data_IF_474961658510
#
_entry.id   IF_474961658510
#
_cell.length_a   1.000
_cell.length_b   1.000
_cell.length_c   1.000
_cell.angle_alpha   90.00
_cell.angle_beta   90.00
_cell.angle_gamma   90.00
#
_symmetry.space_group_name_H-M   'P 1'
#
loop_
_entity.id
_entity.type
_entity.pdbx_description
1 polymer ?
#
# COMPACT_ATOMS: atom_id res chain seq x y z
N UNK A 1 2.32 26.14 -18.88
CA UNK A 1 1.34 25.28 -17.63
C UNK A 1 -0.34 24.84 -18.01
N UNK A 2 -0.28 24.29 -18.90
CA UNK A 2 -1.75 24.22 -18.75
C UNK A 2 -2.11 22.97 -17.59
N UNK A 3 -3.63 23.63 -16.98
CA UNK A 3 -3.79 23.35 -16.50
C UNK A 3 -5.00 22.18 -16.95
N UNK A 4 -4.35 20.91 -15.90
CA UNK A 4 -5.25 19.88 -16.05
C UNK A 4 -6.16 19.64 -15.28
N UNK A 5 -7.52 19.76 -15.98
CA UNK A 5 -9.27 20.43 -15.11
C UNK A 5 -9.65 18.60 -15.48
N UNK A 6 -9.51 18.01 -14.11
CA UNK A 6 -9.99 16.41 -14.25
C UNK A 6 -11.52 16.52 -13.50
N UNK A 7 -12.20 16.38 -15.05
CA UNK A 7 -13.70 16.38 -14.60
C UNK A 7 -14.92 15.14 -14.11
N UNK A 8 -15.48 14.70 -13.72
CA UNK A 8 -15.97 14.03 -13.25
C UNK A 8 -16.87 12.96 -14.58
N UNK A 9 -16.81 11.28 -14.17
CA UNK A 9 -17.10 10.59 -14.81
C UNK A 9 -17.98 10.21 -15.82
N UNK A 10 -17.76 10.11 -16.68
CA UNK A 10 -19.08 9.15 -17.77
C UNK A 10 -18.47 7.33 -17.10
N UNK A 11 -19.70 6.60 -17.82
CA UNK A 11 -19.95 5.43 -17.81
C UNK A 11 -18.41 4.73 -18.41
N UNK A 12 -17.82 4.42 -17.76
CA UNK A 12 -16.13 3.07 -17.65
C UNK A 12 -16.96 1.95 -19.10
N UNK A 13 -16.46 1.71 -19.97
CA UNK A 13 -16.24 0.98 -21.11
C UNK A 13 -14.77 0.03 -20.29
N UNK A 14 -14.79 -0.94 -19.68
CA UNK A 14 -14.04 -1.34 -19.41
C UNK A 14 -12.25 -1.68 -19.98
N UNK A 15 -13.27 -2.66 -21.52
CA UNK A 15 -12.19 -3.00 -22.07
C UNK A 15 -11.61 -1.98 -23.00
N UNK A 16 -12.29 -0.51 -23.27
CA UNK A 16 -11.76 0.35 -23.75
C UNK A 16 -10.44 1.06 -23.35
N UNK A 17 -11.19 1.23 -21.56
CA UNK A 17 -10.07 2.03 -20.86
C UNK A 17 -8.88 1.19 -21.00
N UNK A 18 -8.96 -0.11 -20.57
CA UNK A 18 -7.59 -1.01 -20.52
C UNK A 18 -6.55 -0.43 -22.52
N UNK A 19 -7.30 -0.62 -23.03
CA UNK A 19 -7.10 -0.38 -24.76
C UNK A 19 -6.21 1.26 -24.74
N UNK A 20 -7.03 1.79 -23.97
CA UNK A 20 -6.41 3.21 -23.83
C UNK A 20 -5.01 3.47 -23.16
N UNK A 21 -5.17 2.75 -22.21
CA UNK A 21 -3.27 2.53 -21.48
C UNK A 21 -2.37 2.06 -22.01
N UNK A 22 -3.18 0.83 -22.56
CA UNK A 22 -1.86 0.00 -23.21
C UNK A 22 -1.52 0.07 -24.54
N UNK A 23 -2.42 1.21 -25.51
CA UNK A 23 -1.75 2.21 -26.38
C UNK A 23 -1.07 3.26 -26.09
N UNK A 24 -0.75 3.37 -24.87
CA UNK A 24 -0.71 5.05 -24.31
C UNK A 24 -1.12 5.92 -25.00
N UNK A 25 -2.74 5.82 -25.00
CA UNK A 25 -3.62 7.13 -25.28
C UNK A 25 -4.20 7.50 -24.21
N UNK A 26 -4.13 6.99 -22.78
CA UNK A 26 -4.59 7.67 -21.65
C UNK A 26 -3.28 8.61 -21.30
N UNK A 27 -4.00 10.20 -20.63
CA UNK A 27 -2.74 11.01 -20.02
C UNK A 27 -2.17 10.22 -19.06
N UNK A 28 -2.38 9.87 -18.03
CA UNK A 28 -1.91 9.09 -16.87
C UNK A 28 -0.85 8.37 -17.34
N UNK A 29 -0.72 7.35 -18.22
CA UNK A 29 0.12 6.54 -19.07
C UNK A 29 0.97 7.53 -19.62
N UNK A 30 0.88 8.57 -20.34
CA UNK A 30 1.84 9.21 -20.96
C UNK A 30 2.54 10.24 -20.07
N UNK A 31 1.77 10.63 -18.70
CA UNK A 31 2.68 11.62 -18.03
C UNK A 31 3.20 10.47 -17.16
N UNK A 32 3.01 9.05 -16.45
CA UNK A 32 4.01 8.34 -16.16
C UNK A 32 5.34 7.46 -16.95
N UNK A 33 4.95 7.38 -18.38
CA UNK A 33 6.09 7.43 -19.46
C UNK A 33 6.86 8.25 -19.38
N UNK A 34 7.12 9.33 -19.43
CA UNK A 34 8.21 10.93 -19.49
C UNK A 34 8.70 11.24 -17.83
N UNK A 35 9.92 10.70 -18.13
CA UNK A 35 10.66 11.24 -16.78
C UNK A 35 10.94 12.49 -17.23
N UNK A 36 10.37 13.51 -17.77
CA UNK A 36 10.38 14.79 -17.58
C UNK A 36 9.04 15.28 -16.67
N UNK A 37 8.06 14.38 -16.48
CA UNK A 37 7.07 14.65 -15.98
C UNK A 37 7.32 14.51 -14.41
N UNK A 38 7.35 15.73 -13.58
CA UNK A 38 7.74 14.88 -11.71
C UNK A 38 6.22 14.49 -11.16
N UNK A 39 6.92 13.52 -10.61
CA UNK A 39 5.77 12.53 -10.06
C UNK A 39 5.74 13.48 -8.40
N UNK A 40 4.07 14.11 -8.61
CA UNK A 40 3.71 14.92 -7.41
C UNK A 40 2.93 13.66 -6.48
N UNK A 41 2.42 14.59 -5.50
CA UNK A 41 1.51 13.78 -4.74
C UNK A 41 0.09 14.09 -5.12
N UNK A 42 -0.20 15.03 -5.53
CA UNK A 42 -1.56 15.04 -6.13
C UNK A 42 -1.54 14.27 -7.49
N UNK A 43 -1.01 13.92 -8.46
CA UNK A 43 -0.65 13.33 -9.49
C UNK A 43 -0.38 11.87 -9.02
N UNK A 44 0.43 11.29 -8.09
CA UNK A 44 0.07 9.99 -7.40
C UNK A 44 -1.46 9.83 -7.03
N UNK A 45 -2.19 10.42 -6.36
CA UNK A 45 -3.51 10.82 -5.41
C UNK A 45 -4.29 10.54 -7.03
N UNK A 46 -4.39 11.22 -8.13
CA UNK A 46 -5.15 11.36 -8.81
C UNK A 46 -5.33 9.36 -9.70
N UNK A 47 -3.63 9.28 -9.97
CA UNK A 47 -3.75 7.89 -10.06
C UNK A 47 -4.18 6.98 -9.23
N UNK A 48 -4.14 6.99 -8.02
CA UNK A 48 -4.52 6.22 -7.00
C UNK A 48 -6.08 6.28 -6.97
N UNK A 49 -6.61 7.39 -7.26
CA UNK A 49 -8.10 7.58 -7.26
C UNK A 49 -9.03 6.99 -8.46
N UNK A 50 -7.99 6.46 -9.76
CA UNK A 50 -9.03 5.52 -10.92
C UNK A 50 -9.49 4.43 -10.00
N UNK A 51 -8.52 3.72 -9.19
CA UNK A 51 -8.95 2.33 -8.62
C UNK A 51 -10.50 1.82 -7.74
N UNK A 52 -10.69 3.12 -7.45
CA UNK A 52 -11.65 3.22 -6.65
C UNK A 52 -11.75 2.37 -5.37
N UNK A 53 -10.73 3.07 -4.17
CA UNK A 53 -10.17 1.79 -3.20
C UNK A 53 -10.93 2.60 -2.12
N UNK A 54 -11.22 3.47 -1.73
CA UNK A 54 -12.34 3.76 -0.99
C UNK A 54 -13.61 3.52 -0.55
N UNK A 55 -14.04 3.81 0.37
CA UNK A 55 -15.20 3.36 0.93
C UNK A 55 -16.52 4.34 0.25
N UNK A 56 -16.02 5.70 -0.10
CA UNK A 56 -17.01 6.64 -0.92
C UNK A 56 -17.38 6.31 -2.17
N UNK A 57 -19.01 6.21 -2.01
CA UNK A 57 -19.77 5.68 -3.76
C UNK A 57 -20.01 3.90 -3.61
N UNK A 58 -19.51 3.64 -2.39
CA UNK A 58 -19.37 1.66 -2.63
C UNK A 58 -21.28 1.59 -1.49
N UNK A 59 -21.93 0.25 -1.90
CA UNK A 59 -22.81 0.74 -1.42
C UNK A 59 -23.28 -0.89 -0.48
N UNK A 60 -22.43 -1.18 0.36
CA UNK A 60 -22.13 -2.72 0.90
C UNK A 60 -23.20 -3.07 1.47
N UNK A 61 -23.28 -4.33 2.00
CA UNK A 61 -24.77 -4.63 2.68
C UNK A 61 -24.74 -4.56 3.64
N UNK A 62 -26.01 -4.49 4.63
CA UNK A 62 -25.39 -4.09 6.16
C UNK A 62 -25.37 -5.11 6.78
N UNK A 63 -24.89 -4.90 7.92
CA UNK A 63 -24.41 -5.56 9.00
C UNK A 63 -25.82 -7.30 9.24
N UNK A 64 -26.95 -6.53 9.75
CA UNK A 64 -27.29 -7.37 10.16
C UNK A 64 -28.58 -7.93 8.28
N UNK A 65 -28.90 -9.01 8.46
CA UNK A 65 -29.53 -9.75 7.28
C UNK A 65 -31.40 -9.03 7.76
N UNK A 66 -32.41 -9.60 6.61
CA UNK A 66 -33.72 -8.69 6.85
C UNK A 66 -34.66 -9.63 8.05
N UNK A 67 -33.93 -11.03 8.56
CA UNK A 67 -34.09 -11.65 9.42
C UNK A 67 -33.64 -11.31 10.94
N UNK A 68 -32.60 -10.37 11.02
CA UNK A 68 -31.90 -9.80 11.89
C UNK A 68 -30.62 -10.53 12.45
N UNK A 69 -30.13 -11.75 11.68
CA UNK A 69 -29.22 -12.36 12.02
C UNK A 69 -27.87 -11.16 11.53
N UNK A 70 -26.92 -12.16 12.55
CA UNK A 70 -25.74 -11.09 12.22
C UNK A 70 -24.88 -11.71 11.34
N UNK A 71 -24.54 -10.94 9.96
CA UNK A 71 -23.92 -11.69 9.07
C UNK A 71 -22.26 -10.71 9.06
N UNK A 72 -21.87 -9.32 9.09
CA UNK A 72 -21.31 -8.46 9.33
C UNK A 72 -20.96 -7.82 7.91
N UNK A 73 -20.31 -6.66 7.63
CA UNK A 73 -20.34 -6.24 6.20
C UNK A 73 -19.53 -7.16 5.01
N UNK A 74 -20.11 -6.74 3.86
CA UNK A 74 -19.15 -7.12 2.59
C UNK A 74 -17.90 -5.98 2.61
N UNK A 75 -17.91 -4.65 2.94
CA UNK A 75 -17.37 -3.83 2.96
C UNK A 75 -16.23 -4.48 3.46
N UNK A 76 -14.74 -4.44 2.75
CA UNK A 76 -13.08 -4.58 3.07
C UNK A 76 -12.93 -3.65 4.24
N UNK A 77 -12.40 -4.49 5.07
CA UNK A 77 -10.79 -3.40 6.02
C UNK A 77 -10.12 -2.63 5.48
N UNK A 78 -9.76 -3.19 4.13
CA UNK A 78 -8.40 -2.08 3.73
C UNK A 78 -9.45 -1.16 2.89
N UNK A 79 -10.26 -1.04 2.46
CA UNK A 79 -11.04 -0.29 1.57
C UNK A 79 -11.41 1.06 2.05
N UNK A 80 -12.07 0.50 3.69
CA UNK A 80 -12.31 1.02 4.76
C UNK A 80 -11.73 2.13 5.25
N UNK A 81 -10.21 1.29 5.65
CA UNK A 81 -9.02 1.96 6.58
C UNK A 81 -8.27 3.48 5.49
N UNK A 82 -8.12 3.19 4.08
CA UNK A 82 -7.88 4.08 3.55
C UNK A 82 -8.10 5.74 4.04
N UNK A 83 -9.68 6.30 3.65
CA UNK A 83 -9.55 7.28 3.85
C UNK A 83 -9.67 7.41 5.68
N UNK A 84 -9.78 6.80 6.80
CA UNK A 84 -9.09 6.91 7.71
C UNK A 84 -7.85 7.29 7.94
N UNK A 85 -7.28 6.53 7.18
CA UNK A 85 -5.57 6.83 7.39
C UNK A 85 -4.93 8.17 6.62
N UNK A 86 -6.09 8.75 5.95
CA UNK A 86 -5.85 9.89 4.72
C UNK A 86 -5.88 10.68 6.11
N UNK A 87 -6.94 10.84 6.60
CA UNK A 87 -7.77 12.04 7.78
C UNK A 87 -6.99 11.95 8.68
N UNK A 88 -5.92 11.15 9.84
CA UNK A 88 -4.92 10.63 10.64
C UNK A 88 -6.47 10.10 12.17
N UNK A 89 -6.94 9.67 11.48
CA UNK A 89 -8.24 9.29 12.58
C UNK A 89 -7.71 8.58 13.77
N UNK A 90 -8.20 8.94 14.88
CA UNK A 90 -7.69 8.12 16.01
C UNK A 90 -8.40 6.58 16.14
N UNK A 91 -7.78 5.75 16.52
CA UNK A 91 -8.26 4.41 16.30
C UNK A 91 -7.99 3.82 17.95
N UNK A 92 -8.34 2.34 17.86
CA UNK A 92 -8.18 1.54 19.40
C UNK A 92 -7.88 0.56 19.01
N UNK A 93 -7.17 -0.31 19.37
CA UNK A 93 -7.02 -1.94 18.93
C UNK A 93 -6.93 -2.61 20.54
N UNK A 94 -7.94 -2.99 20.91
CA UNK A 94 -8.46 -3.26 22.44
C UNK A 94 -7.88 -5.01 22.74
N UNK A 95 -6.94 -5.46 21.61
CA UNK A 95 -6.04 -6.75 21.39
C UNK A 95 -4.79 -7.34 20.49
N UNK A 96 -3.78 -6.75 20.34
CA UNK A 96 -3.19 -7.03 19.75
C UNK A 96 -2.10 -8.31 20.02
N UNK A 97 -1.30 -9.09 19.43
CA UNK A 97 -0.05 -9.53 19.88
C UNK A 97 0.42 -9.78 18.16
N UNK A 98 1.66 -9.52 18.25
CA UNK A 98 2.52 -9.34 17.06
C UNK A 98 2.88 -10.57 16.54
N UNK A 99 2.43 -10.97 15.48
CA UNK A 99 3.19 -12.07 14.30
C UNK A 99 4.87 -12.25 14.19
N UNK A 100 5.76 -10.91 13.97
CA UNK A 100 6.32 -10.34 13.99
C UNK A 100 7.36 -10.18 15.16
N UNK A 101 8.44 -10.45 15.74
CA UNK A 101 8.99 -10.13 17.36
C UNK A 101 9.09 -8.40 17.16
N UNK A 102 8.54 -8.03 18.17
CA UNK A 102 8.32 -6.91 18.14
C UNK A 102 9.44 -5.73 19.35
N UNK A 103 10.12 -5.09 18.14
CA UNK A 103 11.52 -4.43 18.24
C UNK A 103 11.18 -3.13 19.16
N UNK A 104 11.38 -2.94 20.41
CA UNK A 104 11.22 -1.66 21.08
C UNK A 104 12.57 -1.26 21.53
N UNK A 105 12.90 0.14 21.77
CA UNK A 105 14.58 0.75 22.05
C UNK A 105 14.16 0.62 23.36
N UNK A 106 15.49 0.89 23.95
CA UNK A 106 16.03 0.38 25.39
C UNK A 106 15.20 1.56 26.21
N UNK A 107 14.94 3.07 25.09
CA UNK A 107 14.35 4.45 26.11
C UNK A 107 13.22 4.18 25.94
N UNK A 108 12.48 2.85 25.56
CA UNK A 108 11.24 3.22 25.31
C UNK A 108 9.72 2.46 26.40
N UNK A 109 9.18 2.60 27.19
CA UNK A 109 7.86 2.00 27.77
C UNK A 109 6.98 1.64 27.02
N UNK A 110 6.39 0.50 27.40
CA UNK A 110 4.79 0.90 27.42
C UNK A 110 3.97 1.02 28.27
N UNK A 111 2.57 1.99 28.48
CA UNK A 111 2.27 2.05 29.57
C UNK A 111 0.71 1.43 29.37
N UNK A 112 -0.32 0.44 30.43
CA UNK A 112 -1.23 0.04 30.27
C UNK A 112 -0.85 -1.27 29.70
N UNK A 113 -2.38 -1.94 30.40
CA UNK A 113 -2.57 -3.31 29.30
C UNK A 113 -3.52 -3.42 28.47
N UNK A 114 -2.67 -4.05 27.52
CA UNK A 114 -3.54 -4.68 26.05
C UNK A 114 -3.81 -3.69 24.87
N UNK A 115 -4.37 -2.91 25.67
CA UNK A 115 -5.15 -1.16 24.49
C UNK A 115 -3.97 -1.02 24.16
N UNK A 116 -4.16 -0.23 22.83
CA UNK A 116 -3.14 0.07 22.09
C UNK A 116 -4.15 1.14 21.19
N UNK A 117 -4.18 2.91 21.46
CA UNK A 117 -4.61 4.01 20.81
C UNK A 117 -4.07 4.90 20.21
N UNK A 118 -3.83 5.72 18.76
CA UNK A 118 -3.17 6.45 18.82
C UNK A 118 -4.00 6.77 17.07
N UNK A 119 -3.10 8.23 16.86
CA UNK A 119 -3.77 8.43 15.39
C UNK A 119 -3.08 7.67 14.13
N UNK A 120 -3.91 7.51 13.02
CA UNK A 120 -3.42 6.33 12.00
C UNK A 120 -2.75 7.63 11.33
N UNK A 121 -0.96 7.21 10.80
CA UNK A 121 -0.45 8.00 10.17
C UNK A 121 0.39 7.39 8.92
N UNK A 122 -0.30 5.99 8.38
CA UNK A 122 0.16 5.18 7.01
C UNK A 122 -0.19 4.05 7.39
N UNK A 123 -0.53 3.59 6.03
CA UNK A 123 -0.84 2.22 5.66
C UNK A 123 0.26 1.55 4.77
N UNK A 124 0.66 0.51 5.02
CA UNK A 124 1.58 -0.09 4.27
C UNK A 124 1.21 -1.57 4.02
N UNK A 125 1.90 -2.36 2.74
CA UNK A 125 1.92 -3.14 1.75
C UNK A 125 3.43 -4.14 1.85
N UNK A 126 4.06 -5.05 2.24
CA UNK A 126 5.23 -5.89 2.10
C UNK A 126 4.90 -5.96 0.63
N UNK A 127 6.12 -5.66 -0.30
CA UNK A 127 6.41 -5.89 -1.66
C UNK A 127 6.15 -7.27 -2.15
N UNK A 128 6.72 -8.25 -1.50
CA UNK A 128 6.69 -9.11 -1.63
C UNK A 128 6.22 -10.68 -0.86
N UNK A 129 5.49 -10.30 -0.11
CA UNK A 129 4.76 -11.25 0.64
C UNK A 129 2.94 -10.35 1.05
N UNK A 130 2.24 -11.28 1.02
CA UNK A 130 0.61 -10.15 1.45
C UNK A 130 0.65 -9.90 2.44
N UNK A 131 1.12 -9.48 3.23
CA UNK A 131 1.17 -8.79 4.46
C UNK A 131 0.74 -7.23 4.50
N UNK A 132 -0.06 -6.60 5.34
CA UNK A 132 -0.59 -5.35 5.20
C UNK A 132 -0.62 -4.66 6.87
N UNK A 133 0.06 -3.70 6.67
CA UNK A 133 0.48 -3.03 8.07
C UNK A 133 -0.34 -1.36 8.46
N UNK A 134 -0.61 -1.38 9.61
CA UNK A 134 -1.07 0.29 9.65
C UNK A 134 0.10 0.96 10.27
N UNK A 135 0.09 2.19 10.30
CA UNK A 135 1.16 2.80 11.10
C UNK A 135 0.54 3.61 12.19
N UNK A 136 0.96 3.49 13.27
CA UNK A 136 0.03 4.35 14.31
C UNK A 136 1.13 5.42 14.84
N UNK A 137 0.87 6.73 15.42
CA UNK A 137 1.66 7.44 16.91
C UNK A 137 1.10 6.69 17.94
N UNK A 138 1.29 5.85 18.31
CA UNK A 138 1.06 4.92 19.42
C UNK A 138 1.12 5.83 20.66
N UNK A 139 -0.46 6.04 21.19
CA UNK A 139 0.07 7.29 22.66
C UNK A 139 0.17 6.56 23.85
N UNK A 140 0.36 5.05 23.45
CA UNK A 140 0.78 4.11 24.87
C UNK A 140 2.44 4.01 24.90
N UNK A 141 2.94 4.63 24.26
CA UNK A 141 4.56 4.44 24.51
C UNK A 141 4.88 6.00 25.00
N UNK A 142 5.55 5.33 26.04
CA UNK A 142 6.45 7.03 26.75
C UNK A 142 7.71 6.56 26.55
N UNK A 143 8.57 7.55 25.53
CA UNK A 143 10.13 7.77 25.24
C UNK A 143 10.66 8.44 26.35
N UNK A 144 11.81 8.37 26.98
CA UNK A 144 13.02 9.24 27.59
C UNK A 144 13.76 9.32 26.44
N UNK A 145 14.18 10.77 26.86
CA UNK A 145 15.24 11.38 26.34
C UNK A 145 16.42 10.75 27.06
N UNK A 146 17.84 10.67 26.42
CA UNK A 146 18.31 9.55 26.95
C UNK A 146 19.66 11.34 27.41
N UNK A 147 19.65 11.95 26.79
CA UNK A 147 20.33 13.41 27.67
C UNK A 147 19.85 14.55 27.75
N UNK A 148 18.43 14.66 27.80
CA UNK A 148 17.65 14.82 29.04
C UNK A 148 16.94 15.00 30.08
N UNK A 149 16.61 13.33 29.73
CA UNK A 149 15.84 12.63 30.80
C UNK A 149 14.46 12.33 30.66
N UNK A 150 13.94 13.60 29.64
CA UNK A 150 12.32 13.90 29.56
C UNK A 150 11.60 12.55 29.19
N UNK A 151 10.59 12.76 29.48
CA UNK A 151 9.98 11.58 29.27
C UNK A 151 8.60 12.64 28.10
N UNK A 152 8.70 11.92 27.05
CA UNK A 152 7.57 12.34 26.07
C UNK A 152 6.66 11.56 25.55
N UNK A 153 5.02 11.48 25.40
CA UNK A 153 4.00 10.29 24.91
C UNK A 153 3.93 10.14 23.77
N UNK A 154 3.89 9.09 22.87
CA UNK A 154 3.83 8.51 21.64
C UNK A 154 5.36 8.35 20.84
N UNK A 155 5.18 7.12 20.42
CA UNK A 155 5.51 6.55 19.58
C UNK A 155 5.40 6.05 18.12
N UNK A 156 6.11 6.02 16.89
CA UNK A 156 5.77 5.13 15.96
C UNK A 156 5.41 3.57 15.96
N UNK A 157 4.34 3.26 15.37
CA UNK A 157 4.50 1.35 15.81
C UNK A 157 3.51 1.38 14.26
N UNK A 158 3.95 -0.11 14.05
CA UNK A 158 3.35 -0.70 13.16
C UNK A 158 2.77 -1.71 13.38
N UNK A 159 1.14 -2.24 12.92
CA UNK A 159 0.51 -2.78 13.50
C UNK A 159 0.06 -3.75 11.86
N UNK A 160 0.24 -4.92 12.54
CA UNK A 160 0.07 -6.45 10.78
C UNK A 160 -1.48 -6.15 11.48
N UNK A 161 -2.19 -6.11 9.94
CA UNK A 161 -3.62 -6.13 10.11
C UNK A 161 -3.84 -7.13 9.14
N UNK A 162 -3.18 -7.60 8.16
CA UNK A 162 -3.19 -9.07 7.65
C UNK A 162 -1.56 -9.84 7.48
N UNK A 163 -1.34 -11.02 7.82
CA UNK A 163 -0.06 -11.26 8.12
C UNK A 163 0.46 -11.98 7.00
N UNK A 164 1.77 -12.29 7.01
CA UNK A 164 2.97 -13.15 6.14
C UNK A 164 2.33 -14.12 4.73
N UNK A 165 1.22 -14.49 5.71
CA UNK A 165 0.18 -15.45 5.04
C UNK A 165 -0.82 -15.30 4.14
N UNK A 166 -1.26 -13.74 4.10
CA UNK A 166 -2.44 -13.69 3.77
C UNK A 166 -3.63 -13.52 4.66
N UNK A 167 -3.37 -14.14 5.99
CA UNK A 167 -4.72 -14.26 7.15
C UNK A 167 -4.69 -13.32 7.39
N UNK A 168 -6.29 -12.88 8.00
CA UNK A 168 -6.39 -11.89 9.11
C UNK A 168 -5.95 -12.13 10.00
N UNK A 169 -5.25 -11.05 10.74
CA UNK A 169 -4.71 -10.90 12.15
C UNK A 169 -5.68 -11.26 12.95
N UNK A 170 -6.09 -11.52 14.16
CA UNK A 170 -7.40 -11.75 15.23
C UNK A 170 -7.33 -10.29 15.93
N UNK A 171 -8.87 -9.71 15.93
CA UNK A 171 -8.90 -7.99 16.28
C UNK A 171 -9.11 -7.37 15.69
N UNK A 172 -8.59 -7.45 14.17
CA UNK A 172 -8.77 -7.13 12.78
C UNK A 172 -10.06 -6.68 12.25
N UNK A 173 -10.39 -7.74 12.24
CA UNK A 173 -12.24 -7.95 12.01
C UNK A 173 -13.24 -6.92 12.76
N UNK A 174 -12.63 -5.93 13.24
CA UNK A 174 -13.65 -5.00 13.90
C UNK A 174 -12.33 -3.61 13.69
N UNK A 175 -12.89 -2.32 14.36
CA UNK A 175 -12.43 -0.91 14.36
C UNK A 175 -13.56 -0.36 15.60
N UNK A 176 -12.68 0.43 16.40
CA UNK A 176 -13.33 0.89 17.38
C UNK A 176 -12.12 2.61 16.64
N UNK A 177 -13.34 3.36 16.33
CA UNK A 177 -12.58 4.95 16.44
C UNK A 177 -13.48 5.89 16.69
N UNK A 178 -13.57 7.33 16.47
CA UNK A 178 -14.22 8.40 16.49
C UNK A 178 -14.74 9.14 14.96
N UNK A 179 -15.75 8.40 14.41
CA UNK A 179 -16.14 8.68 13.24
C UNK A 179 -16.86 10.26 12.95
N UNK A 180 -16.19 10.29 12.19
CA UNK A 180 -16.55 12.08 11.62
C UNK A 180 -18.53 12.17 10.78
N UNK A 181 -18.80 13.48 10.54
CA UNK A 181 -20.03 13.23 10.02
C UNK A 181 -20.26 12.87 9.04
N UNK A 182 -19.80 12.75 7.84
CA UNK A 182 -19.34 11.96 6.54
C UNK A 182 -19.28 10.19 6.76
N UNK A 183 -18.76 10.34 7.32
CA UNK A 183 -18.47 8.68 8.03
C UNK A 183 -20.00 8.38 8.85
N UNK A 184 -20.36 8.66 9.53
CA UNK A 184 -21.51 8.34 10.30
C UNK A 184 -22.56 8.35 9.18
N UNK A 185 -22.78 9.38 8.66
CA UNK A 185 -23.85 9.62 7.45
C UNK A 185 -24.04 8.19 6.76
N UNK A 186 -22.49 7.86 5.81
CA UNK A 186 -21.92 6.51 5.42
C UNK A 186 -22.54 5.11 6.37
N UNK A 187 -22.16 5.08 7.19
CA UNK A 187 -22.34 3.85 8.28
C UNK A 187 -23.58 3.82 8.72
N UNK A 188 -24.36 5.08 8.72
CA UNK A 188 -25.84 4.79 9.11
C UNK A 188 -26.61 4.17 8.02
N UNK A 189 -26.68 5.21 6.83
CA UNK A 189 -27.53 5.03 5.71
C UNK A 189 -27.39 3.33 5.19
N UNK A 190 -26.20 2.65 5.41
CA UNK A 190 -26.08 1.03 5.05
C UNK A 190 -25.95 -0.05 5.91
N UNK A 191 -26.61 0.67 7.17
CA UNK A 191 -26.94 -0.25 8.36
C UNK A 191 -25.01 -0.82 8.84
N UNK A 192 -23.81 -0.29 8.76
CA UNK A 192 -23.23 -1.29 9.05
C UNK A 192 -22.51 -1.55 10.17
N UNK A 193 -22.94 -0.54 11.47
CA UNK A 193 -22.55 -0.46 12.39
C UNK A 193 -23.58 -1.28 13.60
N UNK A 194 -23.04 -2.57 14.54
CA UNK A 194 -23.62 -2.37 15.86
C UNK A 194 -23.35 -1.75 16.93
N UNK A 195 -23.99 -0.66 17.28
CA UNK A 195 -23.44 0.59 18.09
C UNK A 195 -22.57 1.30 17.66
N UNK A 196 -21.18 1.36 18.30
CA UNK A 196 -19.84 2.17 18.02
C UNK A 196 -19.19 1.24 17.16
N UNK A 197 -19.37 0.07 16.82
CA UNK A 197 -17.92 -0.97 16.12
C UNK A 197 -18.63 -1.35 14.80
N UNK A 198 -18.01 -1.69 13.98
CA UNK A 198 -18.27 -1.86 12.13
C UNK A 198 -17.08 -3.15 12.31
N UNK A 199 -17.93 -4.81 11.64
CA UNK A 199 -17.51 -5.86 11.61
C UNK A 199 -17.56 -6.03 10.04
N UNK A 200 -16.32 -6.24 9.65
CA UNK A 200 -15.78 -7.19 8.30
C UNK A 200 -15.71 -8.58 8.36
N UNK A 201 -16.28 -8.79 7.32
CA UNK A 201 -16.05 -10.04 6.78
C UNK A 201 -15.04 -10.54 6.11
N UNK A 202 -14.10 -9.12 5.44
CA UNK A 202 -12.82 -9.46 4.51
C UNK A 202 -12.42 -8.52 5.13
N UNK A 203 -11.39 -8.74 4.62
CA UNK A 203 -9.81 -7.71 4.84
C UNK A 203 -9.77 -7.19 3.31
N UNK A 204 -10.04 -7.88 2.72
CA UNK A 204 -9.98 -7.60 0.98
C UNK A 204 -11.31 -8.31 0.23
N UNK A 205 -12.38 -7.37 -0.11
CA UNK A 205 -13.44 -7.99 -0.65
C UNK A 205 -12.99 -8.74 -1.94
N UNK A 206 -14.12 -10.04 -2.02
CA UNK A 206 -13.91 -10.88 -2.72
C UNK A 206 -13.60 -10.46 -4.09
N UNK A 207 -14.87 -10.07 -5.03
CA UNK A 207 -15.06 -9.51 -6.44
C UNK A 207 -13.66 -8.83 -6.60
N UNK A 208 -12.99 -8.01 -5.82
CA UNK A 208 -11.61 -7.49 -6.21
C UNK A 208 -10.26 -8.37 -6.28
N UNK A 209 -11.00 -9.26 -7.07
CA UNK A 209 -10.34 -10.59 -7.85
C UNK A 209 -9.86 -9.93 -9.28
N UNK A 210 -10.79 -9.07 -9.59
CA UNK A 210 -11.16 -8.67 -11.51
C UNK A 210 -10.26 -7.77 -11.26
N UNK A 211 -9.57 -6.68 -10.80
CA UNK A 211 -9.50 -5.43 -10.84
C UNK A 211 -7.87 -5.46 -11.19
N UNK A 212 -7.25 -6.80 -11.05
CA UNK A 212 -5.97 -6.95 -11.43
C UNK A 212 -5.76 -6.53 -13.34
N UNK A 213 -7.39 -6.76 -14.17
CA UNK A 213 -7.24 -6.82 -15.61
C UNK A 213 -7.70 -5.51 -15.97
N UNK A 214 -7.81 -4.94 -14.61
CA UNK A 214 -8.66 -3.45 -14.93
C UNK A 214 -7.00 -2.11 -15.39
N UNK A 215 -7.43 -1.17 -16.08
CA UNK A 215 -7.03 0.08 -16.48
C UNK A 215 -6.18 0.74 -15.31
N UNK A 216 -6.50 0.70 -13.68
CA UNK A 216 -6.36 1.44 -12.88
C UNK A 216 -5.11 0.41 -11.95
N UNK A 217 -5.31 -0.78 -12.44
CA UNK A 217 -4.03 -1.82 -11.72
C UNK A 217 -2.81 -1.54 -12.92
N UNK A 218 -3.27 -1.44 -13.89
CA UNK A 218 -1.95 -1.48 -15.02
C UNK A 218 -1.71 -0.03 -15.19
N UNK A 219 -2.36 1.06 -14.44
CA UNK A 219 -1.60 2.40 -14.48
C UNK A 219 -0.51 2.40 -13.00
N UNK A 220 -1.25 1.69 -12.16
CA UNK A 220 -0.66 1.78 -10.98
C UNK A 220 0.31 0.72 -10.86
N UNK A 221 0.58 -0.29 -11.22
CA UNK A 221 1.76 -1.18 -11.45
C UNK A 221 2.95 -0.20 -12.62
N UNK A 222 2.53 0.68 -13.65
CA UNK A 222 3.40 1.47 -14.70
C UNK A 222 3.97 2.45 -13.26
N UNK A 223 3.07 3.15 -11.93
CA UNK A 223 3.66 4.26 -11.62
C UNK A 223 4.64 3.87 -10.52
N UNK A 224 4.63 2.81 -10.02
CA UNK A 224 5.40 1.83 -8.71
C UNK A 224 6.43 1.72 -9.75
N UNK A 225 6.59 1.04 -10.83
CA UNK A 225 7.91 0.83 -11.52
C UNK A 225 8.63 2.30 -11.74
N UNK A 226 7.96 3.53 -12.37
CA UNK A 226 8.20 5.09 -12.60
C UNK A 226 8.98 5.61 -11.18
N UNK A 227 8.48 5.54 -9.79
CA UNK A 227 8.57 5.97 -8.82
C UNK A 227 9.60 5.44 -8.32
N UNK A 228 9.93 3.97 -8.72
CA UNK A 228 11.13 3.00 -8.14
C UNK A 228 12.44 3.56 -8.94
N UNK A 229 12.20 4.13 -10.29
CA UNK A 229 13.23 4.19 -10.83
C UNK A 229 13.96 5.63 -10.88
N UNK A 230 12.65 6.56 -10.87
CA UNK A 230 12.66 7.94 -10.11
C UNK A 230 13.76 8.04 -8.88
N UNK A 231 13.44 7.01 -7.55
CA UNK A 231 14.21 7.52 -6.54
C UNK A 231 15.45 6.54 -6.64
N UNK A 232 15.54 5.86 -7.72
CA UNK A 232 16.85 5.23 -8.01
C UNK A 232 17.88 6.35 -8.61
N UNK A 233 17.28 7.35 -9.48
CA UNK A 233 17.80 8.05 -10.23
C UNK A 233 18.33 9.24 -9.08
N UNK A 234 17.46 9.71 -7.81
CA UNK A 234 17.66 10.38 -6.93
C UNK A 234 18.59 10.32 -5.81
N UNK A 235 18.97 8.97 -5.75
CA UNK A 235 19.92 8.21 -4.95
C UNK A 235 21.21 8.23 -5.54
N UNK A 236 21.12 8.07 -6.84
CA UNK A 236 22.24 8.52 -7.33
C UNK A 236 22.92 9.86 -7.18
N UNK A 237 22.20 10.62 -7.66
CA UNK A 237 22.31 12.01 -7.51
C UNK A 237 23.02 12.41 -6.21
N UNK A 238 22.04 12.08 -4.73
CA UNK A 238 22.62 11.83 -3.46
C UNK A 238 24.33 11.10 -3.37
N UNK A 239 24.26 9.79 -3.55
CA UNK A 239 25.97 9.24 -3.97
C UNK A 239 26.75 10.49 -4.69
N UNK A 240 26.41 11.17 -5.98
CA UNK A 240 27.32 11.57 -6.92
C UNK A 240 27.50 12.83 -6.20
N UNK A 241 26.95 13.74 -5.07
CA UNK A 241 26.83 14.94 -4.42
C UNK A 241 27.70 14.89 -3.29
N UNK A 242 27.81 13.45 -2.36
CA UNK A 242 28.30 12.98 -1.40
C UNK A 242 29.83 13.01 -1.76
N UNK A 243 29.93 12.85 -2.98
CA UNK A 243 31.01 12.19 -3.19
C UNK A 243 31.54 13.06 -4.33
N UNK A 244 30.90 14.54 -3.94
CA UNK A 244 31.84 16.22 -4.11
C UNK A 244 32.17 16.89 -2.86
N UNK A 245 32.19 15.90 -1.73
CA UNK A 245 32.33 16.55 -0.15
C UNK A 245 31.31 17.33 0.37
N UNK A 246 29.74 16.99 -0.57
CA UNK A 246 29.03 17.65 -0.04
C UNK A 246 28.33 16.99 1.70
N UNK A 247 28.06 17.41 2.35
CA UNK A 247 26.90 16.80 3.42
C UNK A 247 25.85 17.51 3.75
N UNK A 248 24.83 16.40 4.53
CA UNK A 248 23.70 16.09 4.63
C UNK A 248 23.54 17.33 5.98
N UNK A 249 22.77 18.54 6.04
CA UNK A 249 22.64 19.28 7.80
C UNK A 249 22.38 18.07 8.94
N UNK A 250 22.96 18.40 9.95
CA UNK A 250 22.57 18.07 10.99
C UNK A 250 21.24 17.74 11.28
N UNK A 251 20.38 16.28 11.55
CA UNK A 251 19.02 16.33 11.83
C UNK A 251 18.41 15.95 10.37
N UNK A 252 18.56 16.12 9.35
CA UNK A 252 18.41 15.41 7.91
C UNK A 252 18.39 13.87 7.95
N UNK A 253 19.03 13.06 8.70
CA UNK A 253 19.19 11.81 8.95
C UNK A 253 19.05 11.74 10.83
N UNK A 254 17.61 11.12 10.89
CA UNK A 254 17.22 10.82 11.93
C UNK A 254 18.12 9.45 12.43
N UNK A 255 19.47 9.78 13.40
CA UNK A 255 19.70 8.33 14.06
C UNK A 255 18.49 6.84 14.37
N UNK A 256 18.79 5.95 14.09
CA UNK A 256 17.94 5.05 15.21
C UNK A 256 18.62 4.50 16.00
N UNK A 257 18.31 4.66 17.18
CA UNK A 257 19.27 4.06 18.64
C UNK A 257 19.05 2.69 18.46
N UNK A 258 20.07 2.00 19.19
CA UNK A 258 19.97 0.36 19.34
C UNK A 258 18.55 -0.02 19.63
N UNK A 259 18.29 -0.97 19.02
CA UNK A 259 17.13 -1.48 18.74
C UNK A 259 17.04 -3.37 19.70
N UNK A 260 16.52 -3.54 20.70
CA UNK A 260 16.53 -4.66 21.35
C UNK A 260 15.38 -5.50 20.59
N UNK A 261 15.71 -6.55 20.66
CA UNK A 261 14.27 -8.04 20.41
C UNK A 261 14.71 -9.54 21.01
N UNK A 262 13.74 -9.63 21.95
CA UNK A 262 14.24 -10.90 23.41
C UNK A 262 13.21 -11.72 22.42
N UNK A 263 12.52 -12.16 21.57
CA UNK A 263 11.89 -13.44 21.00
C UNK A 263 12.59 -14.03 20.12
N UNK A 264 12.86 -15.34 20.43
CA UNK A 264 12.96 -16.39 19.28
C UNK A 264 12.50 -16.27 17.85
N UNK A 265 13.20 -16.61 17.38
CA UNK A 265 12.84 -16.26 15.35
C UNK A 265 12.41 -17.51 14.84
N UNK A 266 11.98 -17.88 14.18
CA UNK A 266 11.86 -18.97 12.96
C UNK A 266 11.22 -18.81 11.64
N UNK A 267 11.82 -19.33 10.58
CA UNK A 267 11.93 -19.33 8.81
C UNK A 267 10.62 -19.90 8.96
N UNK A 268 9.84 -19.58 7.92
CA UNK A 268 8.66 -20.26 7.79
C UNK A 268 8.34 -19.71 5.80
N UNK A 269 8.15 -21.08 5.64
CA UNK A 269 8.02 -20.56 3.85
C UNK A 269 6.40 -20.61 3.56
N UNK A 270 6.34 -19.48 2.84
CA UNK A 270 5.09 -18.48 2.70
C UNK A 270 4.18 -18.53 1.21
N UNK A 271 3.41 -19.11 0.46
CA UNK A 271 3.18 -18.49 -0.90
C UNK A 271 2.62 -17.34 -1.20
N UNK A 272 3.23 -16.82 -2.15
CA UNK A 272 2.68 -15.63 -2.44
C UNK A 272 2.61 -15.10 -4.01
N UNK A 273 2.06 -13.87 -4.62
CA UNK A 273 1.80 -13.84 -6.15
C UNK A 273 3.57 -12.55 -6.13
N UNK A 274 3.81 -13.04 -7.27
CA UNK A 274 4.44 -12.29 -7.88
C UNK A 274 4.18 -11.75 -9.41
N UNK A 275 3.83 -10.14 -9.80
CA UNK A 275 2.90 -9.70 -10.91
C UNK A 275 3.56 -8.79 -11.22
N UNK A 276 3.84 -8.90 -12.48
CA UNK A 276 4.69 -7.71 -13.42
C UNK A 276 4.17 -7.42 -14.88
N UNK A 277 4.13 -6.11 -15.08
CA UNK A 277 3.57 -5.59 -16.75
C UNK A 277 4.80 -5.11 -17.57
N UNK A 278 5.40 -6.38 -18.09
CA UNK A 278 5.84 -5.67 -19.31
C UNK A 278 5.37 -4.41 -20.13
N UNK A 279 6.60 -3.18 -20.26
CA UNK A 279 5.93 -1.94 -20.71
C UNK A 279 7.53 -1.40 -21.58
N UNK A 280 6.97 -0.56 -22.50
CA UNK A 280 7.99 0.36 -23.20
C UNK A 280 9.17 0.81 -22.15
N UNK A 281 10.42 1.48 -22.30
CA UNK A 281 11.06 1.83 -21.30
C UNK A 281 10.23 3.26 -21.23
N UNK A 282 10.72 3.92 -20.46
CA UNK A 282 10.26 5.14 -20.13
C UNK A 282 10.80 5.73 -21.15
N UNK A 283 10.07 7.53 -21.41
CA UNK A 283 10.99 8.55 -22.55
C UNK A 283 11.79 9.26 -21.54
N UNK A 284 12.47 10.34 -22.40
CA UNK A 284 12.58 11.81 -21.37
C UNK A 284 13.98 11.41 -20.90
N UNK A 285 14.35 12.26 -19.61
CA UNK A 285 14.98 12.18 -19.00
C UNK A 285 14.55 13.17 -17.02
N UNK A 286 15.24 13.00 -16.36
CA UNK A 286 15.00 13.07 -15.38
C UNK A 286 15.82 14.33 -14.74
N UNK A 287 15.46 15.19 -13.80
CA UNK A 287 15.78 16.73 -13.64
C UNK A 287 17.06 16.28 -12.63
N UNK A 288 18.47 16.78 -12.83
CA UNK A 288 19.31 16.56 -12.14
C UNK A 288 19.45 17.88 -11.20
N UNK A 289 19.81 17.45 -10.10
CA UNK A 289 20.12 19.13 -8.85
C UNK A 289 21.32 19.22 -8.81
N UNK A 290 21.22 20.95 -8.70
CA UNK A 290 22.61 21.76 -8.23
C UNK A 290 23.73 21.36 -7.77
N UNK A 291 25.42 21.36 -7.66
CA UNK A 291 26.04 20.72 -7.04
C UNK A 291 26.04 22.04 -6.03
N UNK A 292 25.32 21.60 -5.32
CA UNK A 292 25.15 22.43 -4.00
C UNK A 292 24.69 21.79 -2.67
N UNK A 293 24.51 22.03 -1.40
CA UNK A 293 24.55 21.27 -0.51
C UNK A 293 22.75 21.21 -0.09
N UNK A 294 22.08 22.13 -0.87
CA UNK A 294 20.81 22.91 -0.75
C UNK A 294 19.93 21.62 -1.92
N UNK A 295 21.25 21.54 -2.93
CA UNK A 295 20.53 20.30 -4.35
C UNK A 295 20.67 18.58 -3.41
N UNK A 296 21.51 18.61 -2.12
CA UNK A 296 21.58 17.71 -1.73
C UNK A 296 20.81 17.24 -1.04
N UNK A 297 20.49 18.31 -0.31
CA UNK A 297 18.69 18.51 0.30
C UNK A 297 17.56 17.70 -0.23
N UNK A 298 17.77 18.51 -1.36
CA UNK A 298 16.76 18.31 -2.69
C UNK A 298 16.48 16.87 -3.00
N UNK A 299 17.45 16.63 -3.69
CA UNK A 299 17.34 14.84 -4.06
C UNK A 299 17.49 14.18 -2.76
N UNK A 300 17.87 14.08 -1.42
CA UNK A 300 17.43 13.56 -0.31
C UNK A 300 16.24 13.29 0.20
N UNK A 301 15.70 14.47 0.35
CA UNK A 301 14.28 14.27 1.02
C UNK A 301 12.99 14.07 -0.25
N UNK A 302 13.32 14.06 -1.83
CA UNK A 302 12.43 13.70 -2.89
C UNK A 302 12.38 12.07 -2.97
N UNK A 303 13.77 11.77 -2.58
CA UNK A 303 13.92 9.92 -3.18
C UNK A 303 13.01 9.64 -1.48
N UNK A 304 13.46 10.32 -0.22
CA UNK A 304 12.72 9.43 0.66
C UNK A 304 11.29 9.62 0.48
N UNK A 305 10.75 11.17 0.21
CA UNK A 305 9.33 11.05 -0.10
C UNK A 305 8.87 10.15 -1.89
N UNK A 306 9.54 9.86 -2.50
CA UNK A 306 9.40 8.81 -3.53
C UNK A 306 8.91 7.73 -2.57
N UNK A 307 9.98 7.11 -2.24
CA UNK A 307 10.01 5.95 -1.43
C UNK A 307 9.28 5.39 -0.39
N UNK A 308 9.34 6.20 0.77
CA UNK A 308 8.24 6.23 1.98
C UNK A 308 7.12 6.53 1.98
N UNK A 309 6.37 7.51 0.98
CA UNK A 309 5.62 8.26 0.85
C UNK A 309 4.05 7.74 -0.11
N UNK A 310 5.03 8.30 -1.23
CA UNK A 310 4.08 8.00 -2.33
C UNK A 310 4.05 6.37 -3.05
N UNK A 311 5.44 5.98 -3.35
CA UNK A 311 5.12 4.51 -3.88
C UNK A 311 4.01 3.26 -2.83
N UNK A 312 4.33 3.64 -1.28
CA UNK A 312 3.83 2.45 -0.96
C UNK A 312 2.34 3.11 -0.56
N UNK A 313 1.44 4.27 -1.05
CA UNK A 313 0.22 4.18 -0.92
C UNK A 313 -0.18 3.83 -2.55
N UNK A 314 0.44 3.70 -3.45
CA UNK A 314 0.07 2.91 -4.76
C UNK A 314 0.07 1.44 -4.62
N UNK A 315 1.58 1.19 -4.06
CA UNK A 315 1.79 -0.40 -3.90
C UNK A 315 0.43 -0.83 -2.94
N UNK A 316 -0.09 -0.21 -1.92
CA UNK A 316 -1.08 -0.61 -1.00
C UNK A 316 -2.18 -1.29 -1.89
N UNK A 317 -2.61 -0.51 -2.76
CA UNK A 317 -3.55 -0.71 -3.51
C UNK A 317 -3.85 -2.00 -4.27
N UNK A 318 -2.40 -1.87 -5.27
CA UNK A 318 -1.91 -2.88 -6.33
C UNK A 318 -2.04 -4.26 -5.64
N UNK A 319 -1.21 -4.40 -3.72
CA UNK A 319 -1.00 -5.31 -3.23
C UNK A 319 -2.59 -6.25 -2.47
N UNK A 320 -3.46 -5.32 -2.40
CA UNK A 320 -4.71 -5.38 -2.11
C UNK A 320 -5.25 -6.50 -3.23
N UNK A 321 -5.57 -5.48 -4.40
CA UNK A 321 -6.07 -6.20 -5.82
C UNK A 321 -5.12 -7.47 -5.84
N UNK A 322 -3.83 -8.02 -5.87
CA UNK A 322 -2.92 -9.20 -5.94
C UNK A 322 -3.49 -10.33 -4.80
N UNK A 323 -4.02 -9.82 -3.72
CA UNK A 323 -4.13 -10.14 -2.16
C UNK A 323 -5.98 -11.14 -2.58
N UNK A 324 -6.80 -10.28 -3.53
CA UNK A 324 -7.94 -10.58 -4.13
C UNK A 324 -7.95 -11.85 -5.12
N UNK A 325 -7.05 -11.28 -6.27
CA UNK A 325 -6.90 -12.51 -6.85
C UNK A 325 -6.04 -13.68 -6.55
N UNK A 326 -5.24 -13.97 -5.40
CA UNK A 326 -4.30 -14.63 -5.11
C UNK A 326 -5.32 -15.40 -4.63
N UNK A 327 -6.29 -15.27 -3.44
CA UNK A 327 -7.19 -15.87 -2.81
C UNK A 327 -8.61 -16.26 -3.57
N UNK A 328 -9.15 -15.59 -4.73
CA UNK A 328 -10.05 -16.01 -4.92
C UNK A 328 -10.37 -15.63 -6.32
N UNK A 329 -9.10 -15.55 -7.44
CA UNK A 329 -9.24 -14.99 -8.58
C UNK A 329 -8.91 -17.03 -9.29
N UNK A 330 -8.74 -17.81 -8.52
CA UNK A 330 -8.37 -18.85 -8.82
C UNK A 330 -7.80 -19.22 -10.38
N UNK A 331 -6.80 -18.52 -10.72
CA UNK A 331 -6.26 -18.66 -12.17
C UNK A 331 -7.73 -18.13 -13.11
N UNK A 332 -8.80 -17.57 -12.67
CA UNK A 332 -9.32 -17.16 -13.76
C UNK A 332 -9.30 -15.57 -14.23
N UNK A 333 -9.65 -15.59 -15.58
CA UNK A 333 -9.55 -14.48 -16.10
C UNK A 333 -11.22 -13.89 -16.27
N UNK A 334 -11.42 -12.10 -16.32
CA UNK A 334 -12.51 -11.57 -16.08
C UNK A 334 -13.19 -11.82 -17.08
N UNK A 335 -14.59 -12.26 -16.94
CA UNK A 335 -15.34 -12.52 -18.44
C UNK A 335 -15.50 -10.87 -19.48
N UNK A 336 -14.95 -10.12 -18.67
CA UNK A 336 -15.02 -8.95 -19.80
C UNK A 336 -14.02 -8.84 -20.96
N UNK A 337 -12.93 -9.34 -20.79
CA UNK A 337 -11.44 -9.46 -21.00
C UNK A 337 -11.08 -10.44 -22.32
N UNK A 338 -12.27 -10.94 -22.67
CA UNK A 338 -12.92 -11.49 -23.69
C UNK A 338 -11.74 -12.67 -24.28
N UNK A 339 -11.47 -13.03 -25.42
CA UNK A 339 -10.86 -14.19 -26.27
C UNK A 339 -8.81 -14.03 -25.17
N UNK A 340 -8.73 -13.14 -24.54
CA UNK A 340 -7.63 -13.27 -23.73
C UNK A 340 -7.40 -14.50 -22.75
N UNK A 341 -6.99 -15.11 -22.73
CA UNK A 341 -6.43 -16.15 -22.00
C UNK A 341 -4.82 -15.95 -21.14
N UNK A 342 -4.70 -16.83 -20.38
CA UNK A 342 -3.40 -17.09 -19.70
C UNK A 342 -2.75 -18.08 -20.99
N UNK A 343 -1.07 -17.44 -21.13
CA UNK A 343 -0.06 -18.07 -21.64
C UNK A 343 1.01 -18.30 -21.03
N UNK A 344 1.94 -20.04 -21.28
CA UNK A 344 2.70 -20.16 -20.16
C UNK A 344 4.05 -19.14 -21.34
N UNK A 345 4.53 -18.57 -20.54
CA UNK A 345 6.00 -17.69 -20.84
C UNK A 345 7.44 -18.21 -20.23
N UNK A 346 8.27 -18.10 -20.21
CA UNK A 346 9.86 -18.51 -19.85
C UNK A 346 10.12 -17.27 -20.65
N UNK A 347 11.25 -16.53 -20.15
CA UNK A 347 12.10 -15.75 -20.22
C UNK A 347 13.46 -16.27 -21.12
N UNK A 348 13.74 -15.56 -22.37
CA UNK A 348 14.71 -16.43 -23.34
C UNK A 348 15.86 -17.06 -22.54
N UNK A 349 16.59 -16.16 -21.15
CA UNK A 349 17.89 -16.23 -20.50
C UNK A 349 17.34 -16.59 -19.00
N UNK A 350 15.78 -17.04 -19.03
CA UNK A 350 14.94 -17.15 -17.48
C UNK A 350 14.49 -18.69 -17.70
N UNK A 351 15.02 -19.27 -16.05
CA UNK A 351 14.13 -21.02 -15.90
C UNK A 351 13.04 -20.57 -15.56
N UNK A 352 12.63 -19.24 -15.00
CA UNK A 352 11.13 -19.04 -13.93
C UNK A 352 9.85 -18.82 -15.35
N UNK A 353 9.01 -20.11 -15.11
CA UNK A 353 7.76 -20.17 -15.90
C UNK A 353 6.97 -18.31 -15.35
N UNK A 354 6.21 -18.40 -16.47
CA UNK A 354 5.29 -17.40 -15.86
C UNK A 354 4.01 -17.66 -16.44
N UNK A 355 3.05 -17.07 -15.94
CA UNK A 355 1.23 -16.86 -16.86
C UNK A 355 1.78 -15.38 -17.16
N UNK A 356 1.23 -15.47 -18.84
CA UNK A 356 1.39 -14.07 -19.28
C UNK A 356 0.06 -14.08 -20.10
N UNK A 357 -0.05 -12.93 -20.10
CA UNK A 357 -1.97 -12.35 -21.01
C UNK A 357 -1.00 -11.00 -21.92
N UNK A 358 -0.92 -11.14 -23.10
CA UNK A 358 -0.66 -10.37 -24.09
C UNK A 358 -1.77 -9.10 -24.24
N UNK A 359 -1.55 -7.78 -23.79
CA UNK A 359 -2.49 -6.77 -23.87
C UNK A 359 -2.47 -6.07 -25.00
N UNK A 360 -1.22 -5.80 -25.53
CA UNK A 360 -0.59 -4.82 -26.71
C UNK A 360 0.53 -5.65 -27.19
N UNK A 361 1.32 -5.05 -28.25
CA UNK A 361 2.18 -5.69 -28.66
C UNK A 361 3.75 -5.16 -27.89
N UNK A 362 3.21 -4.06 -27.33
CA UNK A 362 4.48 -3.74 -26.27
C UNK A 362 3.97 -3.83 -25.00
N UNK A 363 3.05 -4.13 -24.56
CA UNK A 363 2.06 -4.60 -22.95
C UNK A 363 2.08 -6.27 -22.90
N UNK A 364 2.44 -6.68 -21.79
CA UNK A 364 1.83 -7.82 -21.43
C UNK A 364 2.08 -7.73 -19.61
N UNK A 365 0.51 -8.39 -19.48
CA UNK A 365 1.24 -8.39 -17.88
C UNK A 365 1.42 -9.78 -17.78
N UNK A 366 2.14 -10.13 -16.77
CA UNK A 366 2.70 -11.63 -16.22
C UNK A 366 2.64 -11.69 -14.52
N UNK A 367 2.07 -12.94 -14.44
CA UNK A 367 1.90 -13.62 -12.79
C UNK A 367 2.62 -14.66 -12.74
N UNK A 368 3.31 -14.87 -11.44
CA UNK A 368 3.71 -16.60 -11.01
C UNK A 368 3.34 -16.34 -9.52
N UNK A 369 2.71 -17.51 -9.06
CA UNK A 369 3.02 -18.15 -7.73
C UNK A 369 4.23 -18.39 -7.42
N UNK A 370 4.75 -18.02 -6.10
CA UNK A 370 6.33 -18.11 -5.64
C UNK A 370 6.26 -18.42 -3.62
N UNK A 371 7.05 -19.25 -3.84
CA UNK A 371 7.55 -19.38 -2.38
C UNK A 371 8.38 -18.67 -1.89
N UNK A 372 8.10 -17.62 -0.81
CA UNK A 372 9.27 -17.07 -0.08
C UNK A 372 9.56 -17.38 1.21
N UNK A 373 10.95 -17.08 1.40
CA UNK A 373 11.67 -17.32 3.72
C UNK A 373 11.19 -16.36 3.89
N UNK A 374 10.21 -15.91 5.31
CA UNK A 374 10.37 -15.20 5.90
C UNK A 374 10.04 -15.38 7.12
N UNK A 375 10.70 -14.41 8.20
CA UNK A 375 11.22 -14.99 10.02
C UNK A 375 9.54 -14.30 10.43
N UNK A 376 9.30 -15.05 11.43
CA UNK A 376 8.53 -15.04 12.61
C UNK A 376 9.27 -15.20 13.91
N UNK A 377 8.23 -15.06 14.51
CA UNK A 377 8.09 -15.43 16.28
C UNK A 377 7.72 -16.28 16.76
N UNK A 378 8.66 -17.12 17.23
CA UNK A 378 8.36 -18.61 17.44
C UNK A 378 6.97 -19.00 17.94
N UNK A 379 6.75 -18.31 19.33
CA UNK A 379 5.41 -18.46 19.93
C UNK A 379 4.09 -18.31 19.21
N UNK A 380 3.70 -17.87 17.95
CA UNK A 380 2.71 -17.90 17.31
C UNK A 380 1.70 -18.99 16.82
N UNK A 381 1.36 -19.66 18.02
CA UNK A 381 0.20 -21.09 17.46
C UNK A 381 -0.80 -20.60 17.84
#
# INVERSE_FOLDING_TARGET
MYGLKFRGRPPIRFAESVQDVVHFKNPYTQAIADRSVPMTEEFVDAVIAQSIFGWEGRHPAPVLDEDGNFQGTDLDLLSFLVPIAERGAVIELPSYRSRRVSVAKANERHIGEGNRFGAVTGLTSNQDVFSFSIRIWDNTVVVRDPETERESVGAFRNFMLVDVTGKWHDGWDRIVWDPIAKENDFLTKNGLWTGNTVYFKNAVHPNRWQSVFGAPYLLLKMLIERLREESSFYRQEVTRLEAHGLELPEGEKKESGPTVSSVEQQKIKVETLEALIDMPVFNGTYRSVPNTEEGLVQAYRHQKKLTWTLKPKAQLVVRADELAYFLYGKDRVASWMSERGWKTFTPPRGRTVWKQMVLSNDVAYRFRRKIVTETVATNFS
#
